data_IF_885135422901
#
_entry.id   IF_885135422901
#
_cell.length_a   1.000
_cell.length_b   1.000
_cell.length_c   1.000
_cell.angle_alpha   90.00
_cell.angle_beta   90.00
_cell.angle_gamma   90.00
#
_symmetry.space_group_name_H-M   'P 1'
#
loop_
_entity.id
_entity.type
_entity.pdbx_description
1 polymer ?
#
# COMPACT_ATOMS: atom_id res chain seq x y z
N UNK A 1 0.96 -1.49 1.74
CA UNK A 1 -0.13 -1.42 1.29
C UNK A 1 -0.69 -0.58 0.72
N UNK A 2 -1.38 -0.44 -0.40
CA UNK A 2 -2.00 1.07 -0.88
C UNK A 2 -3.57 0.69 -1.00
N UNK A 3 -4.58 1.12 -0.24
CA UNK A 3 -5.76 0.91 -0.71
C UNK A 3 -6.27 2.00 -1.61
N UNK A 4 -6.96 2.00 -2.53
CA UNK A 4 -7.35 2.60 -3.36
C UNK A 4 -8.57 3.69 -3.15
N UNK A 5 -8.84 4.54 -3.51
CA UNK A 5 -9.90 5.42 -3.56
C UNK A 5 -11.12 4.33 -3.92
N UNK A 6 -11.11 4.08 -4.73
CA UNK A 6 -12.28 3.32 -5.64
C UNK A 6 -11.42 1.97 -6.20
N UNK A 7 -12.27 1.08 -6.36
CA UNK A 7 -12.05 -0.71 -6.71
C UNK A 7 -11.79 0.03 -8.38
N UNK A 8 -11.01 -0.91 -8.82
CA UNK A 8 -10.62 -1.30 -9.98
C UNK A 8 -11.21 -1.79 -10.66
N UNK A 9 -11.74 -1.83 -12.20
CA UNK A 9 -12.99 -2.63 -12.97
C UNK A 9 -11.82 -3.79 -13.50
N UNK A 10 -11.83 -4.78 -12.93
CA UNK A 10 -10.66 -6.06 -13.99
C UNK A 10 -11.31 -6.47 -15.29
N UNK A 11 -10.52 -6.60 -16.65
CA UNK A 11 -10.81 -6.80 -17.46
C UNK A 11 -9.69 -7.15 -18.41
N UNK A 12 -9.55 -7.46 -19.39
CA UNK A 12 -8.27 -8.09 -20.29
C UNK A 12 -6.84 -7.81 -19.82
N UNK A 13 -7.14 -6.41 -19.67
CA UNK A 13 -5.75 -5.16 -19.14
C UNK A 13 -5.30 -5.44 -17.97
N UNK A 14 -6.50 -5.72 -17.22
CA UNK A 14 -6.32 -5.39 -15.59
C UNK A 14 -6.86 -6.52 -14.37
N UNK A 15 -5.60 -7.30 -14.62
CA UNK A 15 -6.02 -8.72 -13.71
C UNK A 15 -5.08 -8.86 -12.39
N UNK A 16 -5.99 -9.33 -11.29
CA UNK A 16 -5.12 -9.74 -10.19
C UNK A 16 -3.96 -10.57 -10.21
N UNK A 17 -2.98 -10.61 -9.41
CA UNK A 17 -1.86 -11.71 -9.39
C UNK A 17 -2.05 -12.06 -7.75
N UNK A 18 -1.94 -13.71 -8.02
CA UNK A 18 -1.64 -14.20 -6.80
C UNK A 18 -0.75 -14.39 -5.77
N UNK A 19 -1.01 -14.51 -4.56
CA UNK A 19 0.28 -14.48 -3.69
C UNK A 19 0.70 -15.86 -3.06
N UNK A 20 1.72 -16.27 -2.97
CA UNK A 20 2.01 -17.77 -2.56
C UNK A 20 1.55 -17.95 -1.76
N UNK A 21 1.83 -19.38 -0.94
CA UNK A 21 1.11 -19.71 0.39
C UNK A 21 2.57 -19.20 1.40
N UNK A 22 2.03 -19.31 2.69
CA UNK A 22 2.58 -18.31 3.82
C UNK A 22 4.46 -19.49 4.03
N UNK A 23 5.47 -19.10 4.24
CA UNK A 23 6.84 -19.42 4.61
C UNK A 23 7.70 -19.91 3.34
N UNK A 24 7.04 -20.04 2.09
CA UNK A 24 7.84 -20.72 1.14
C UNK A 24 9.17 -19.82 0.87
N UNK A 25 10.33 -20.58 0.60
CA UNK A 25 11.38 -19.92 0.13
C UNK A 25 11.65 -20.71 -1.56
N UNK A 26 11.81 -19.22 -2.65
CA UNK A 26 12.06 -20.17 -3.47
C UNK A 26 13.74 -20.94 -3.34
N UNK A 27 14.21 -21.91 -4.45
CA UNK A 27 15.25 -22.84 -4.48
C UNK A 27 16.07 -22.15 -5.74
N UNK A 28 17.79 -21.45 -5.04
CA UNK A 28 18.48 -21.07 -5.48
C UNK A 28 18.22 -22.10 -6.94
N UNK A 29 18.84 -21.03 -7.97
CA UNK A 29 18.52 -21.32 -9.79
C UNK A 29 16.97 -21.51 -9.91
N UNK A 30 16.05 -20.85 -9.18
CA UNK A 30 14.23 -20.60 -9.98
C UNK A 30 14.59 -19.50 -10.92
N UNK A 31 14.33 -19.41 -11.90
CA UNK A 31 14.10 -18.09 -12.89
C UNK A 31 12.75 -17.94 -12.87
N UNK A 32 12.86 -16.84 -12.31
CA UNK A 32 11.46 -15.39 -12.61
C UNK A 32 12.06 -14.38 -13.20
N UNK A 33 10.23 -13.78 -13.16
CA UNK A 33 10.71 -12.68 -13.89
C UNK A 33 10.35 -11.38 -13.10
N UNK A 34 10.94 -10.41 -13.33
CA UNK A 34 10.48 -9.20 -13.12
C UNK A 34 10.74 -7.58 -14.11
N UNK A 35 9.19 -7.01 -13.49
CA UNK A 35 8.61 -5.68 -14.11
C UNK A 35 8.71 -4.66 -13.75
N UNK A 36 8.67 -3.76 -14.49
CA UNK A 36 8.68 -2.59 -13.97
C UNK A 36 8.91 -1.40 -15.32
N UNK A 37 9.25 -0.04 -14.48
CA UNK A 37 9.64 1.64 -15.68
C UNK A 37 10.21 1.89 -14.71
N UNK A 38 11.34 1.50 -14.06
CA UNK A 38 12.76 1.92 -13.53
C UNK A 38 13.60 1.77 -15.14
N UNK A 39 14.46 2.51 -14.66
CA UNK A 39 15.72 2.98 -15.55
C UNK A 39 16.26 1.54 -16.70
N UNK A 40 16.54 1.93 -17.66
CA UNK A 40 16.90 0.88 -18.33
C UNK A 40 18.17 0.54 -18.61
N UNK A 41 18.89 1.99 -17.61
CA UNK A 41 20.55 2.19 -18.10
C UNK A 41 21.16 2.75 -17.05
N UNK A 42 22.34 2.49 -16.41
CA UNK A 42 23.00 3.02 -15.00
C UNK A 42 23.06 4.44 -15.38
N UNK A 43 22.25 5.38 -16.43
CA UNK A 43 22.83 6.98 -16.70
C UNK A 43 21.25 7.26 -16.49
N UNK A 44 20.27 6.61 -15.62
CA UNK A 44 18.70 7.43 -16.15
C UNK A 44 17.83 7.55 -16.73
N UNK A 45 17.97 6.74 -17.47
CA UNK A 45 17.16 6.58 -18.98
C UNK A 45 15.80 5.73 -18.79
N UNK A 46 15.07 6.21 -18.69
CA UNK A 46 13.46 5.68 -18.51
C UNK A 46 13.04 5.04 -19.79
N UNK A 47 12.05 3.72 -19.24
CA UNK A 47 11.78 3.11 -20.87
C UNK A 47 10.32 3.65 -20.88
N UNK A 48 10.18 3.83 -22.50
CA UNK A 48 8.10 4.68 -22.57
C UNK A 48 7.22 2.97 -22.39
N UNK A 49 7.70 2.03 -22.45
CA UNK A 49 6.65 0.82 -22.34
C UNK A 49 7.14 -0.09 -20.98
N UNK A 50 6.46 -0.70 -20.41
CA UNK A 50 6.66 -1.29 -19.78
C UNK A 50 7.68 -2.58 -19.89
N UNK A 51 9.04 -2.70 -18.91
CA UNK A 51 10.11 -3.52 -19.57
C UNK A 51 9.80 -4.70 -18.17
N UNK A 52 10.39 -6.06 -18.62
CA UNK A 52 10.50 -7.35 -18.16
C UNK A 52 12.10 -7.72 -18.43
N UNK A 53 12.42 -8.55 -17.27
CA UNK A 53 13.56 -9.14 -17.53
C UNK A 53 14.01 -10.55 -16.68
N UNK A 54 14.48 -11.40 -16.92
CA UNK A 54 14.82 -12.83 -16.24
C UNK A 54 16.09 -12.16 -15.02
N UNK A 55 15.51 -12.88 -13.72
CA UNK A 55 16.33 -12.88 -12.68
C UNK A 55 16.49 -14.68 -12.31
N UNK A 56 17.40 -14.68 -11.80
CA UNK A 56 17.87 -16.44 -11.29
C UNK A 56 18.19 -16.14 -9.69
N UNK A 57 17.07 -16.78 -8.84
CA UNK A 57 17.13 -16.87 -7.89
C UNK A 57 18.50 -17.60 -7.17
N UNK A 58 19.15 -16.24 -6.07
CA UNK A 58 20.85 -16.79 -5.56
C UNK A 58 20.49 -17.29 -4.20
N UNK A 59 21.69 -18.16 -4.08
CA UNK A 59 21.54 -19.00 -2.23
C UNK A 59 21.43 -17.61 -1.36
N UNK A 60 20.62 -17.64 -0.91
CA UNK A 60 20.64 -16.42 0.82
C UNK A 60 22.15 -16.23 1.19
N UNK A 61 22.62 -17.79 1.35
CA UNK A 61 23.87 -17.12 2.07
C UNK A 61 24.90 -16.74 1.07
N UNK A 62 25.38 -16.67 -0.01
CA UNK A 62 25.99 -16.40 -0.65
C UNK A 62 25.73 -14.59 -0.95
N UNK A 63 24.10 -14.29 -1.19
CA UNK A 63 24.30 -12.82 -1.33
C UNK A 63 24.63 -12.24 0.16
N UNK A 64 24.21 -12.86 1.43
CA UNK A 64 24.56 -12.77 2.42
C UNK A 64 26.54 -12.02 3.00
N UNK A 65 27.28 -12.82 2.18
CA UNK A 65 28.61 -13.39 1.93
C UNK A 65 28.75 -11.70 1.12
N UNK A 66 28.32 -11.42 0.07
CA UNK A 66 28.17 -10.38 -0.94
C UNK A 66 27.98 -9.11 -0.41
N UNK A 67 26.86 -8.96 0.23
CA UNK A 67 26.07 -7.65 1.26
C UNK A 67 27.05 -7.38 2.32
N UNK A 68 27.89 -8.25 3.09
CA UNK A 68 28.77 -8.12 4.37
C UNK A 68 27.18 -8.43 5.01
N UNK A 69 26.75 -9.53 5.19
CA UNK A 69 26.00 -9.81 6.51
C UNK A 69 24.40 -8.67 6.26
N UNK A 70 24.01 -8.14 5.08
CA UNK A 70 22.87 -7.19 5.23
C UNK A 70 21.38 -7.99 4.52
N UNK A 71 21.86 -9.46 4.21
CA UNK A 71 20.66 -10.03 3.46
C UNK A 71 20.33 -11.06 4.95
N UNK A 72 18.98 -10.93 4.78
CA UNK A 72 18.37 -10.97 6.34
C UNK A 72 17.26 -12.66 5.74
N UNK A 73 16.46 -13.38 6.49
CA UNK A 73 15.65 -14.37 6.31
C UNK A 73 14.45 -14.24 5.60
N UNK A 74 14.30 -12.96 5.86
CA UNK A 74 13.19 -12.01 5.09
C UNK A 74 12.98 -11.45 3.25
N UNK A 75 14.36 -11.54 3.18
CA UNK A 75 15.04 -11.41 1.79
C UNK A 75 15.03 -12.64 0.96
N UNK A 76 14.79 -12.38 0.07
CA UNK A 76 15.08 -13.53 -1.54
C UNK A 76 16.25 -12.45 -2.11
N UNK A 77 17.26 -13.03 -3.47
CA UNK A 77 18.33 -12.47 -3.87
C UNK A 77 18.29 -12.94 -4.84
N UNK A 78 18.36 -11.93 -6.88
CA UNK A 78 18.25 -12.73 -7.77
C UNK A 78 19.36 -11.66 -8.66
N UNK A 79 19.72 -12.52 -9.44
CA UNK A 79 21.07 -12.34 -10.36
C UNK A 79 20.55 -12.91 -11.93
N UNK A 80 21.13 -12.14 -12.52
CA UNK A 80 21.12 -13.05 -14.32
C UNK A 80 22.37 -13.79 -14.58
N UNK A 81 21.98 -14.57 -15.34
CA UNK A 81 23.13 -15.76 -15.50
C UNK A 81 23.92 -14.99 -16.43
N UNK A 82 23.20 -13.90 -17.30
CA UNK A 82 23.73 -13.70 -18.91
C UNK A 82 25.00 -12.63 -18.54
N UNK A 83 25.77 -12.80 -19.54
CA UNK A 83 26.65 -12.16 -19.19
C UNK A 83 26.62 -10.59 -19.86
N UNK A 84 25.54 -9.96 -20.03
CA UNK A 84 25.34 -8.56 -19.62
C UNK A 84 24.23 -8.94 -18.48
N UNK A 85 24.64 -7.22 -17.92
CA UNK A 85 24.11 -7.04 -17.14
C UNK A 85 22.00 -6.56 -17.03
N UNK A 86 21.61 -7.66 -16.50
CA UNK A 86 20.43 -7.54 -16.60
C UNK A 86 19.51 -7.52 -14.98
N UNK A 87 18.49 -6.88 -14.52
CA UNK A 87 18.19 -7.09 -13.38
C UNK A 87 17.82 -5.62 -12.74
N UNK A 88 17.35 -5.17 -11.65
CA UNK A 88 16.67 -4.18 -11.21
C UNK A 88 17.22 -2.89 -11.48
N UNK A 89 16.54 -1.57 -11.15
CA UNK A 89 17.08 -0.32 -11.22
C UNK A 89 16.34 0.43 -10.62
N UNK A 90 17.00 2.14 -10.61
CA UNK A 90 16.22 3.21 -9.68
C UNK A 90 14.46 3.25 -10.43
N UNK A 91 13.88 2.89 -10.15
CA UNK A 91 12.30 3.35 -10.27
C UNK A 91 11.30 1.94 -10.49
N UNK A 92 12.49 0.88 -10.12
CA UNK A 92 12.09 -0.44 -9.96
C UNK A 92 11.06 -1.05 -8.39
N UNK A 93 11.71 -0.22 -7.61
CA UNK A 93 11.06 -0.68 -6.27
C UNK A 93 9.44 -0.73 -6.03
N UNK A 94 9.02 -1.49 -5.74
CA UNK A 94 8.06 -2.09 -5.26
C UNK A 94 7.37 -3.18 -6.15
N UNK A 95 7.72 -3.01 -7.38
CA UNK A 95 7.57 -3.55 -8.39
C UNK A 95 7.62 -5.43 -7.97
N UNK A 96 6.17 -6.20 -8.90
CA UNK A 96 6.62 -7.75 -8.40
C UNK A 96 7.82 -8.73 -9.14
N UNK A 97 8.48 -9.81 -8.30
CA UNK A 97 9.30 -10.96 -8.58
C UNK A 97 8.46 -12.01 -8.76
N UNK A 98 8.00 -12.32 -10.31
CA UNK A 98 6.69 -13.17 -10.52
C UNK A 98 7.49 -14.72 -10.65
N UNK A 99 6.75 -15.58 -10.53
CA UNK A 99 7.40 -17.38 -10.68
C UNK A 99 6.24 -17.58 -10.91
N UNK A 100 5.73 -18.58 -12.12
CA UNK A 100 4.63 -18.99 -11.84
C UNK A 100 3.09 -18.40 -11.67
N UNK A 101 3.34 -17.25 -12.03
CA UNK A 101 1.76 -16.13 -12.10
C UNK A 101 1.68 -16.36 -10.36
N UNK A 102 2.60 -16.15 -9.79
CA UNK A 102 2.55 -15.81 -8.11
C UNK A 102 3.81 -14.40 -7.77
N UNK A 103 3.61 -13.78 -6.92
CA UNK A 103 4.30 -12.62 -6.55
C UNK A 103 5.26 -13.36 -5.46
N UNK A 104 6.34 -13.69 -5.27
CA UNK A 104 7.34 -14.47 -4.74
C UNK A 104 8.21 -12.79 -4.27
N UNK A 105 8.33 -12.04 -4.65
CA UNK A 105 9.57 -10.96 -3.99
C UNK A 105 8.62 -9.53 -4.49
N UNK A 106 9.10 -8.97 -3.50
CA UNK A 106 8.88 -7.32 -3.97
C UNK A 106 10.53 -6.33 -4.31
N UNK A 107 10.22 -5.76 -5.50
CA UNK A 107 11.94 -5.02 -5.61
C UNK A 107 11.88 -4.21 -4.25
N UNK A 108 13.14 -4.56 -3.78
CA UNK A 108 13.72 -3.47 -2.48
C UNK A 108 14.84 -2.88 -2.71
N UNK A 109 16.10 -3.41 -2.89
CA UNK A 109 17.29 -2.78 -3.59
C UNK A 109 18.29 -3.58 -4.11
N UNK A 110 19.26 -2.51 -4.99
CA UNK A 110 20.36 -2.88 -5.50
C UNK A 110 21.83 -2.85 -5.48
N UNK A 111 22.64 -2.95 -6.13
CA UNK A 111 24.16 -2.32 -6.19
C UNK A 111 24.16 -0.92 -6.91
N UNK A 112 25.17 -0.07 -6.80
CA UNK A 112 25.18 1.51 -7.23
C UNK A 112 24.99 0.94 -8.83
N UNK A 113 25.69 -0.50 -9.25
CA UNK A 113 25.29 -0.08 -10.85
C UNK A 113 24.28 -1.66 -10.89
N UNK A 114 23.43 -1.15 -11.77
CA UNK A 114 22.26 -2.23 -11.54
C UNK A 114 22.51 -3.09 -12.73
N UNK A 115 21.83 -4.48 -12.11
CA UNK A 115 22.22 -5.66 -12.67
C UNK A 115 23.65 -6.59 -12.83
N UNK A 116 24.53 -5.41 -11.15
CA UNK A 116 25.95 -6.02 -11.29
C UNK A 116 25.77 -7.30 -10.38
N UNK A 117 26.28 -8.79 -11.07
CA UNK A 117 26.34 -10.23 -10.16
C UNK A 117 26.92 -10.05 -8.82
N UNK A 118 27.73 -9.39 -8.74
CA UNK A 118 28.61 -8.84 -7.27
C UNK A 118 27.70 -8.22 -6.30
N UNK A 119 26.97 -7.78 -6.47
CA UNK A 119 25.82 -6.60 -5.95
C UNK A 119 24.35 -7.38 -5.89
N UNK A 120 24.17 -8.90 -6.36
CA UNK A 120 22.67 -9.41 -6.42
C UNK A 120 21.86 -8.48 -6.50
N UNK A 121 20.16 -8.00 -6.91
CA UNK A 121 18.82 -7.51 -6.56
C UNK A 121 18.67 -8.18 -4.94
N UNK A 122 17.71 -7.56 -4.63
CA UNK A 122 17.19 -8.01 -2.91
C UNK A 122 15.62 -7.72 -3.15
N UNK A 123 15.02 -8.53 -3.09
CA UNK A 123 13.96 -8.64 -3.12
C UNK A 123 12.71 -9.15 -1.52
N UNK A 124 12.03 -8.27 -1.13
CA UNK A 124 11.36 -8.73 -0.03
C UNK A 124 10.79 -10.14 -0.31
N UNK A 125 10.87 -10.88 0.94
CA UNK A 125 10.20 -12.14 0.72
C UNK A 125 8.90 -12.14 0.85
N UNK A 126 7.80 -11.95 0.12
CA UNK A 126 6.08 -11.71 0.41
C UNK A 126 5.96 -12.79 1.51
N UNK A 127 6.24 -14.34 0.96
CA UNK A 127 5.94 -15.55 1.90
C UNK A 127 5.99 -15.27 3.09
N UNK A 128 6.94 -14.66 3.92
CA UNK A 128 6.79 -14.29 5.28
C UNK A 128 5.78 -13.40 5.96
N UNK A 129 5.23 -12.53 5.07
CA UNK A 129 3.98 -11.16 5.53
C UNK A 129 2.82 -11.26 5.35
N UNK A 130 2.45 -12.82 4.04
CA UNK A 130 0.94 -13.48 4.05
C UNK A 130 0.28 -13.25 4.79
N UNK A 131 0.29 -13.84 6.09
CA UNK A 131 -0.61 -13.14 7.35
C UNK A 131 -0.78 -12.06 7.86
N UNK A 132 0.23 -10.74 7.83
CA UNK A 132 0.26 -9.70 7.72
C UNK A 132 -0.44 -8.74 6.24
N UNK A 133 -0.66 -9.37 5.47
CA UNK A 133 -1.12 -9.08 3.89
C UNK A 133 -3.13 -9.01 4.59
N UNK A 134 -2.96 -10.58 5.01
CA UNK A 134 -4.63 -10.79 5.15
C UNK A 134 -5.34 -9.80 5.77
N UNK A 135 -4.34 -9.83 7.19
CA UNK A 135 -5.24 -9.12 8.38
C UNK A 135 -4.89 -7.89 8.29
N UNK A 136 -4.13 -7.27 7.60
CA UNK A 136 -4.59 -5.38 6.78
C UNK A 136 -5.41 -5.58 5.99
N UNK A 137 -5.63 -6.40 4.77
CA UNK A 137 -6.67 -6.14 4.16
C UNK A 137 -8.27 -6.58 4.92
N UNK A 138 -8.05 -7.34 5.36
CA UNK A 138 -9.24 -7.64 6.16
C UNK A 138 -10.07 -6.73 6.92
N UNK A 139 -8.71 -5.83 7.86
CA UNK A 139 -8.89 -4.58 8.81
C UNK A 139 -9.75 -3.46 7.81
N UNK A 140 -9.06 -3.30 7.12
CA UNK A 140 -9.45 -2.06 5.92
C UNK A 140 -10.86 -2.39 5.60
N UNK A 141 -11.52 -3.38 5.19
CA UNK A 141 -12.55 -3.84 3.87
C UNK A 141 -14.10 -3.43 5.21
N UNK A 142 -13.67 -3.69 6.70
CA UNK A 142 -14.24 -3.61 7.56
C UNK A 142 -14.35 -2.20 8.58
N UNK A 143 -14.17 -0.90 8.42
CA UNK A 143 -13.83 -0.34 9.27
C UNK A 143 -15.18 -0.30 10.34
N UNK A 144 -14.24 -1.09 11.45
CA UNK A 144 -14.78 -0.52 13.09
C UNK A 144 -15.49 0.61 12.94
N UNK A 145 -16.57 1.25 12.77
CA UNK A 145 -16.91 2.51 12.92
C UNK A 145 -17.71 3.18 12.28
N UNK A 146 -18.61 2.35 11.67
CA UNK A 146 -19.99 3.17 11.30
C UNK A 146 -21.10 2.36 12.24
N UNK A 147 -20.67 2.86 14.14
CA UNK A 147 -21.70 2.99 15.12
C UNK A 147 -22.92 3.78 14.03
N UNK A 148 -23.95 3.64 13.79
CA UNK A 148 -25.25 4.28 13.13
C UNK A 148 -25.65 4.44 14.53
N UNK A 149 -25.47 5.57 15.00
CA UNK A 149 -26.52 6.55 15.95
C UNK A 149 -28.46 5.93 15.72
N UNK A 150 -28.84 5.18 16.73
CA UNK A 150 -30.02 4.57 16.14
C UNK A 150 -30.84 6.08 16.86
N UNK A 151 -31.70 6.63 15.87
CA UNK A 151 -32.75 7.97 16.86
C UNK A 151 -33.61 7.17 17.63
N UNK A 152 -33.68 7.60 18.88
CA UNK A 152 -34.53 6.99 19.53
C UNK A 152 -35.85 7.34 19.48
N UNK A 153 -37.05 6.29 20.10
CA UNK A 153 -38.38 6.13 19.46
C UNK A 153 -39.17 7.46 19.69
N UNK A 154 -40.01 7.77 18.61
CA UNK A 154 -40.25 9.04 18.34
C UNK A 154 -41.41 8.80 19.40
N UNK A 155 -42.15 9.59 20.23
CA UNK A 155 -43.28 9.48 21.05
C UNK A 155 -44.03 10.51 20.57
N UNK A 156 -45.60 9.88 20.14
CA UNK A 156 -46.71 10.50 18.92
C UNK A 156 -47.80 10.84 20.30
N UNK A 157 -48.47 11.71 19.65
CA UNK A 157 -49.67 12.49 19.65
C UNK A 157 -50.13 12.82 20.93
N UNK A 158 -50.41 14.48 21.27
CA UNK A 158 -51.73 15.06 21.02
C UNK A 158 -51.60 16.41 21.91
N UNK A 159 -52.71 16.51 22.05
CA UNK A 159 -53.41 17.38 21.12
C UNK A 159 -53.57 18.76 20.93
N UNK A 160 -53.83 19.93 20.46
CA UNK A 160 -54.04 21.51 19.83
C UNK A 160 -55.08 21.69 20.98
N UNK A 161 -54.80 22.87 21.29
CA UNK A 161 -55.88 23.64 22.05
C UNK A 161 -55.63 25.00 22.30
N UNK A 162 -56.39 25.85 21.99
CA UNK A 162 -56.78 27.49 21.91
C UNK A 162 -55.75 28.13 22.35
N UNK A 163 -55.96 29.70 21.47
CA UNK A 163 -55.38 30.94 21.88
C UNK A 163 -57.02 31.36 21.81
N UNK A 164 -57.18 32.84 22.31
CA UNK A 164 -56.40 33.86 22.78
C UNK A 164 -57.32 34.25 24.20
N UNK A 165 -56.61 35.26 25.01
CA UNK A 165 -57.05 36.55 25.58
C UNK A 165 -55.76 37.54 26.05
N UNK A 166 -56.26 38.59 25.31
CA UNK A 166 -55.25 40.39 26.00
C UNK A 166 -55.89 40.48 27.76
N UNK A 167 -55.03 41.00 28.03
CA UNK A 167 -55.02 41.87 29.29
C UNK A 167 -53.54 42.49 29.98
N UNK A 168 -53.31 43.11 30.12
CA UNK A 168 -53.81 44.82 29.98
C UNK A 168 -52.63 45.41 31.21
N UNK A 169 -52.17 46.85 30.31
CA UNK A 169 -51.32 47.96 31.12
C UNK A 169 -50.97 47.86 32.04
N UNK A 170 -49.78 48.64 32.40
CA UNK A 170 -49.70 49.85 32.97
C UNK A 170 -47.88 50.36 32.86
N UNK A 171 -47.84 51.87 32.89
CA UNK A 171 -46.42 52.54 32.48
C UNK A 171 -46.04 53.27 33.87
N UNK A 172 -44.80 53.43 34.05
CA UNK A 172 -44.53 54.65 34.52
C UNK A 172 -43.06 54.97 34.30
N UNK A 173 -41.82 56.05 33.88
CA UNK A 173 -41.90 57.50 34.01
C UNK A 173 -40.63 57.45 35.07
N UNK A 174 -39.84 58.29 34.45
CA UNK A 174 -38.87 58.80 34.86
C UNK A 174 -37.85 58.24 34.89
N UNK A 175 -36.36 58.79 35.00
CA UNK A 175 -35.72 59.82 34.81
C UNK A 175 -34.34 59.71 35.00
N UNK A 176 -33.43 60.32 34.09
CA UNK A 176 -32.74 61.55 34.07
C UNK A 176 -31.25 61.40 34.94
N UNK A 177 -29.94 62.09 34.19
CA UNK A 177 -28.85 62.68 34.69
C UNK A 177 -27.86 61.54 35.12
N UNK A 178 -26.06 61.87 35.20
CA UNK A 178 -25.34 62.91 34.18
C UNK A 178 -23.63 62.61 34.47
N UNK A 179 -22.99 63.03 32.95
CA UNK A 179 -21.73 63.10 33.71
C UNK A 179 -20.51 61.99 34.47
N UNK A 180 -19.71 61.53 34.05
CA UNK A 180 -18.51 62.53 33.36
C UNK A 180 -17.56 61.76 34.21
N UNK A 181 -16.05 61.13 33.29
CA UNK A 181 -15.05 60.57 34.06
C UNK A 181 -14.18 60.21 32.93
#
# INVERSE_FOLDING_TARGET
>A
LAQLNRSATLNEYVKRIRLPSPHIDLKPGTVCAVVGWGDISNYGERPIQLMETDTTIVKRSLCRTLWRGRVSANMLCGASRNTTLQGVCAGDSGGPLVFKAKVYGIVSFSGERCGDRRYPDIYTKISNYIEWVHRTVLRHRHPEGQKKHKPGPGLTGGPKAGRPQRAGARAAAGGLRHHGG
#
